data_IF_751433121243
#
_entry.id   IF_751433121243
#
_cell.length_a   1.000
_cell.length_b   1.000
_cell.length_c   1.000
_cell.angle_alpha   90.00
_cell.angle_beta   90.00
_cell.angle_gamma   90.00
#
_symmetry.space_group_name_H-M   'P 1'
#
loop_
_entity.id
_entity.type
_entity.pdbx_description
1 polymer ?
#
# COMPACT_ATOMS: atom_id res chain seq x y z
N UNK A 1 0.37 2.92 21.32
CA UNK A 1 -0.21 2.68 19.84
C UNK A 1 0.13 0.88 19.97
N UNK A 2 -0.94 0.08 19.49
CA UNK A 2 -0.91 -1.35 19.32
C UNK A 2 -0.91 -1.35 17.66
N UNK A 3 0.35 -2.45 17.28
CA UNK A 3 0.29 -2.71 15.63
C UNK A 3 0.12 -4.09 15.47
N UNK A 4 -0.91 -4.36 14.74
CA UNK A 4 -0.92 -5.49 14.20
C UNK A 4 -0.70 -5.38 12.68
N UNK A 5 0.19 -6.80 12.65
CA UNK A 5 0.41 -6.96 10.96
C UNK A 5 0.23 -8.45 10.76
N UNK A 6 -0.08 -8.83 9.49
CA UNK A 6 0.08 -9.66 8.71
C UNK A 6 1.37 -10.29 8.06
N UNK A 7 2.24 -10.81 9.23
CA UNK A 7 3.93 -10.87 8.28
C UNK A 7 3.54 -12.51 7.73
N UNK A 8 2.42 -13.36 8.01
CA UNK A 8 2.32 -14.47 7.07
C UNK A 8 2.42 -13.97 5.21
N UNK A 9 0.91 -12.57 5.29
CA UNK A 9 0.97 -12.25 4.16
C UNK A 9 2.00 -11.78 3.30
N UNK A 10 2.82 -11.06 4.19
CA UNK A 10 3.94 -10.09 4.00
C UNK A 10 5.17 -11.01 3.49
N UNK A 11 5.43 -12.07 4.19
CA UNK A 11 6.64 -12.84 3.89
C UNK A 11 6.01 -13.98 3.04
N UNK A 12 4.95 -14.22 2.18
CA UNK A 12 4.62 -14.54 1.24
C UNK A 12 4.62 -13.94 -0.08
N UNK A 13 4.54 -12.96 -0.05
CA UNK A 13 4.65 -12.24 -0.83
C UNK A 13 6.10 -11.69 -1.53
N UNK A 14 6.73 -11.51 -0.15
CA UNK A 14 7.71 -11.18 -0.26
C UNK A 14 8.75 -12.24 -1.17
N UNK A 15 8.58 -13.29 -0.76
CA UNK A 15 8.81 -14.68 -1.22
C UNK A 15 8.06 -14.72 -2.76
N UNK A 16 7.01 -14.28 -3.30
CA UNK A 16 6.93 -14.41 -4.72
C UNK A 16 8.36 -13.38 -5.41
N UNK A 17 8.20 -12.21 -4.85
CA UNK A 17 8.99 -11.26 -5.08
C UNK A 17 10.52 -11.76 -5.34
N UNK A 18 11.01 -12.14 -4.61
CA UNK A 18 12.48 -12.79 -4.67
C UNK A 18 12.50 -14.15 -6.04
N UNK A 19 11.71 -15.17 -5.31
CA UNK A 19 11.76 -16.22 -6.33
C UNK A 19 11.73 -15.98 -8.21
N UNK A 20 10.23 -14.80 -8.00
CA UNK A 20 10.32 -14.33 -9.17
C UNK A 20 10.89 -13.55 -9.85
N UNK A 21 11.89 -12.91 -8.86
CA UNK A 21 12.81 -12.08 -9.92
C UNK A 21 14.43 -13.02 -10.37
N UNK A 22 14.64 -14.14 -9.55
CA UNK A 22 15.88 -14.77 -9.77
C UNK A 22 15.12 -15.58 -10.77
N UNK A 23 14.07 -16.14 -10.80
CA UNK A 23 13.35 -17.16 -12.44
C UNK A 23 13.90 -16.46 -13.34
N UNK A 24 13.37 -15.12 -13.38
CA UNK A 24 13.29 -13.96 -14.57
C UNK A 24 14.84 -13.96 -14.74
N UNK A 25 15.62 -13.81 -14.52
CA UNK A 25 17.35 -13.65 -14.67
C UNK A 25 17.39 -15.36 -14.85
N UNK A 26 17.50 -16.13 -14.76
CA UNK A 26 17.92 -17.53 -15.10
C UNK A 26 17.35 -17.53 -16.86
N UNK A 27 15.67 -17.45 -16.80
CA UNK A 27 15.10 -17.64 -17.96
C UNK A 27 15.65 -16.63 -19.07
N UNK A 28 15.82 -15.02 -18.97
CA UNK A 28 16.18 -14.48 -19.58
C UNK A 28 17.85 -14.72 -19.92
N UNK A 29 18.18 -14.78 -19.55
CA UNK A 29 19.61 -15.57 -19.55
C UNK A 29 19.94 -16.61 -20.51
N UNK A 30 18.69 -17.97 -20.01
CA UNK A 30 19.27 -19.14 -20.80
C UNK A 30 18.67 -18.29 -22.43
N UNK A 31 17.35 -17.91 -22.48
CA UNK A 31 17.04 -16.99 -23.50
C UNK A 31 18.10 -16.16 -24.55
N UNK A 32 18.67 -15.10 -24.25
CA UNK A 32 19.79 -14.83 -24.77
C UNK A 32 21.39 -15.77 -24.42
N UNK A 33 21.60 -16.74 -24.12
CA UNK A 33 22.48 -17.61 -24.32
C UNK A 33 21.85 -18.67 -25.95
N UNK A 34 20.57 -18.72 -25.51
CA UNK A 34 20.09 -19.31 -26.91
C UNK A 34 19.70 -18.81 -28.10
N UNK A 35 19.85 -17.85 -28.15
CA UNK A 35 20.11 -16.70 -29.34
C UNK A 35 20.82 -16.73 -29.74
N UNK A 36 22.33 -17.33 -29.37
CA UNK A 36 23.82 -16.99 -29.92
C UNK A 36 24.00 -18.45 -30.17
N UNK A 37 23.64 -19.55 -29.37
CA UNK A 37 23.97 -20.98 -29.24
C UNK A 37 23.14 -21.54 -30.43
N UNK A 38 22.06 -21.35 -30.40
CA UNK A 38 20.96 -22.42 -31.33
C UNK A 38 20.19 -21.38 -31.77
N UNK A 39 20.54 -20.50 -33.17
CA UNK A 39 19.72 -19.82 -34.01
C UNK A 39 18.72 -20.72 -34.64
N UNK A 40 18.93 -22.19 -34.69
CA UNK A 40 17.37 -22.41 -35.39
C UNK A 40 16.22 -22.70 -34.41
N UNK A 41 16.50 -22.31 -33.20
CA UNK A 41 15.40 -22.50 -32.22
C UNK A 41 14.75 -20.68 -31.55
N UNK A 42 14.95 -20.02 -32.58
CA UNK A 42 13.97 -18.63 -32.65
C UNK A 42 12.77 -18.80 -31.80
N UNK A 43 11.61 -19.33 -32.16
CA UNK A 43 10.59 -19.12 -31.71
C UNK A 43 10.50 -19.67 -30.25
N UNK A 44 11.19 -20.58 -29.40
CA UNK A 44 11.65 -20.94 -28.28
C UNK A 44 12.13 -20.05 -27.55
N UNK A 45 13.23 -19.30 -27.78
CA UNK A 45 14.11 -18.05 -27.34
C UNK A 45 13.32 -17.05 -27.25
N UNK A 46 12.48 -16.31 -28.31
CA UNK A 46 11.48 -15.29 -28.41
C UNK A 46 10.41 -15.95 -26.78
N UNK A 47 9.59 -17.22 -26.87
CA UNK A 47 9.04 -17.60 -25.53
C UNK A 47 9.84 -17.33 -24.29
N UNK A 48 10.94 -18.02 -24.09
CA UNK A 48 11.30 -17.68 -22.92
C UNK A 48 12.18 -16.16 -22.84
N UNK A 49 12.48 -15.39 -23.49
CA UNK A 49 12.54 -13.64 -23.28
C UNK A 49 11.12 -13.17 -23.24
N UNK A 50 10.18 -13.80 -23.29
CA UNK A 50 8.62 -12.64 -23.23
C UNK A 50 8.34 -13.41 -21.62
N UNK A 51 8.20 -14.88 -21.52
CA UNK A 51 8.51 -15.46 -19.90
C UNK A 51 8.94 -14.72 -19.31
N UNK A 52 10.29 -14.69 -19.32
CA UNK A 52 11.26 -14.17 -18.77
C UNK A 52 10.96 -13.01 -17.81
N UNK A 53 10.45 -11.84 -19.36
CA UNK A 53 10.21 -10.25 -18.87
C UNK A 53 8.92 -9.94 -17.73
N UNK A 54 8.07 -11.20 -18.25
CA UNK A 54 6.34 -11.00 -17.75
C UNK A 54 7.01 -11.66 -16.23
N UNK A 55 7.95 -12.51 -15.86
CA UNK A 55 8.21 -12.98 -14.54
C UNK A 55 9.44 -11.93 -13.87
N UNK A 56 9.87 -10.62 -14.52
CA UNK A 56 10.87 -10.02 -13.86
C UNK A 56 9.69 -8.84 -13.15
N UNK A 57 8.99 -8.61 -14.30
CA UNK A 57 7.48 -7.92 -14.00
C UNK A 57 6.99 -7.66 -12.70
N UNK A 58 6.87 -9.34 -12.04
CA UNK A 58 6.16 -9.78 -11.49
C UNK A 58 6.90 -9.81 -10.46
N UNK A 59 8.11 -10.33 -10.21
CA UNK A 59 9.46 -9.87 -9.45
C UNK A 59 9.73 -8.16 -8.90
N UNK A 60 9.72 -7.61 -9.73
CA UNK A 60 9.62 -5.77 -9.01
C UNK A 60 8.34 -5.21 -8.70
N UNK A 61 7.30 -5.39 -9.08
CA UNK A 61 6.16 -5.21 -8.39
C UNK A 61 5.94 -6.16 -7.04
N UNK A 62 6.39 -7.57 -6.89
CA UNK A 62 6.25 -7.77 -5.27
C UNK A 62 7.67 -7.35 -4.48
N UNK A 63 9.05 -7.37 -5.14
CA UNK A 63 9.85 -6.84 -4.80
C UNK A 63 9.73 -5.35 -3.85
N UNK A 64 9.01 -4.52 -4.85
CA UNK A 64 9.39 -3.35 -4.50
C UNK A 64 8.04 -3.05 -2.88
N UNK A 65 7.12 -3.65 -3.61
CA UNK A 65 5.99 -3.24 -2.21
C UNK A 65 6.70 -4.82 -1.09
N UNK A 66 7.03 -5.62 -1.01
CA UNK A 66 7.54 -6.31 0.17
C UNK A 66 8.49 -7.29 0.68
N UNK A 67 9.67 -6.90 -0.19
CA UNK A 67 10.99 -7.46 -0.12
C UNK A 67 11.54 -6.09 -0.01
N UNK A 68 12.38 -5.15 -0.52
CA UNK A 68 12.74 -4.54 0.16
C UNK A 68 12.41 -2.92 1.02
N UNK A 69 13.75 -3.13 1.79
CA UNK A 69 13.60 -2.41 3.12
C UNK A 69 14.01 -0.79 2.28
N UNK A 70 13.84 0.77 2.58
CA UNK A 70 12.34 0.50 4.19
C UNK A 70 10.87 0.36 3.51
N UNK A 71 10.31 -0.72 4.14
CA UNK A 71 9.11 -1.47 4.08
C UNK A 71 8.09 -0.33 4.36
N UNK A 72 6.90 -0.31 3.41
CA UNK A 72 5.81 0.80 3.40
C UNK A 72 5.26 1.11 5.18
N UNK A 73 4.99 -0.50 5.38
CA UNK A 73 4.73 -0.67 6.56
C UNK A 73 5.29 -0.07 7.99
N UNK A 74 6.73 -0.59 7.91
CA UNK A 74 7.87 0.17 8.77
C UNK A 74 7.78 1.23 8.68
N UNK A 75 7.87 2.25 6.98
CA UNK A 75 7.82 3.97 7.54
C UNK A 75 6.03 4.18 8.03
N UNK A 76 5.10 3.62 7.58
CA UNK A 76 3.87 3.95 8.33
C UNK A 76 3.74 3.61 9.75
N UNK A 77 4.09 2.68 10.24
CA UNK A 77 4.40 2.34 11.76
C UNK A 77 5.08 3.30 12.37
N UNK A 78 6.75 3.82 12.12
CA UNK A 78 7.76 5.13 12.37
C UNK A 78 6.85 6.66 12.19
N UNK A 79 6.24 6.63 11.18
CA UNK A 79 5.23 8.05 11.49
C UNK A 79 4.52 8.34 12.04
N UNK A 80 3.59 7.23 12.76
CA UNK A 80 2.69 7.37 13.46
C UNK A 80 3.37 6.52 14.82
N UNK A 81 4.59 6.86 15.29
CA UNK A 81 5.01 6.78 16.62
C UNK A 81 4.99 7.60 16.96
N UNK A 82 4.65 7.48 18.98
CA UNK A 82 3.92 8.37 19.75
C UNK A 82 2.74 9.25 19.54
N UNK A 83 1.83 8.24 19.35
CA UNK A 83 0.64 8.08 19.30
C UNK A 83 -0.13 7.32 20.21
N UNK A 84 -1.00 7.58 20.88
CA UNK A 84 -1.80 7.64 22.04
C UNK A 84 -1.72 6.05 22.39
N UNK A 85 -1.69 5.32 23.56
CA UNK A 85 -2.12 3.66 23.42
C UNK A 85 -3.42 3.34 23.22
N UNK A 86 -4.61 4.28 23.18
CA UNK A 86 -6.01 3.76 22.15
C UNK A 86 -5.95 3.81 20.72
N UNK A 87 -4.59 4.00 20.35
CA UNK A 87 -4.60 4.09 18.74
C UNK A 87 -4.32 2.44 18.46
N UNK A 88 -4.79 1.64 17.07
CA UNK A 88 -4.04 0.49 16.78
C UNK A 88 -4.06 0.42 15.42
N UNK A 89 -3.38 0.33 14.93
CA UNK A 89 -2.49 0.45 13.14
C UNK A 89 -2.59 -1.38 13.04
N UNK A 90 -3.22 -1.47 11.71
CA UNK A 90 -3.43 -2.87 11.23
C UNK A 90 -2.71 -2.30 9.71
N UNK A 91 -1.60 -3.66 9.85
CA UNK A 91 -0.98 -3.74 8.05
C UNK A 91 -1.08 -4.99 7.71
N UNK A 92 -1.80 -4.89 6.34
CA UNK A 92 -2.24 -6.42 5.82
C UNK A 92 -3.74 -7.13 6.64
N UNK A 93 -3.31 -6.89 7.47
CA UNK A 93 -4.70 -7.78 8.30
C UNK A 93 -5.86 -7.05 8.43
N UNK A 94 -6.31 -6.11 7.66
CA UNK A 94 -7.86 -6.02 7.41
C UNK A 94 -7.96 -5.94 5.81
N UNK A 95 -9.47 -5.92 5.25
CA UNK A 95 -9.42 -5.44 4.00
C UNK A 95 -8.90 -4.18 3.30
N UNK A 96 -8.51 -2.83 4.12
CA UNK A 96 -7.85 -2.01 3.23
C UNK A 96 -6.01 -2.47 4.16
N UNK A 97 -5.19 -2.05 3.24
CA UNK A 97 -4.02 -2.38 3.02
C UNK A 97 -3.11 -1.94 4.58
N UNK A 98 -3.51 -0.47 5.04
CA UNK A 98 -3.15 -0.19 6.36
C UNK A 98 -4.72 0.90 6.80
N UNK A 99 -4.74 0.39 8.12
CA UNK A 99 -5.69 0.71 9.20
C UNK A 99 -5.69 1.22 10.26
N UNK A 100 -5.95 2.71 10.39
CA UNK A 100 -5.10 3.40 11.70
C UNK A 100 -7.24 3.09 12.51
N UNK A 101 -6.86 2.80 13.40
CA UNK A 101 -8.16 2.70 14.20
C UNK A 101 -7.89 3.84 15.80
N UNK A 102 -8.57 4.42 16.15
CA UNK A 102 -8.45 5.15 17.36
C UNK A 102 -9.76 6.26 18.00
N UNK A 103 -9.61 7.34 19.01
CA UNK A 103 -10.66 7.79 19.50
C UNK A 103 -11.43 8.27 18.32
N UNK A 104 -10.27 9.54 17.25
CA UNK A 104 -11.01 9.85 16.25
C UNK A 104 -11.66 9.36 14.93
N UNK A 105 -11.51 8.18 15.28
CA UNK A 105 -12.38 7.40 14.01
C UNK A 105 -11.39 6.51 13.81
N UNK A 106 -11.89 5.98 12.33
CA UNK A 106 -11.15 4.83 11.37
C UNK A 106 -10.80 5.81 10.51
N UNK A 107 -9.20 5.23 10.25
CA UNK A 107 -8.42 6.11 8.99
C UNK A 107 -7.87 5.00 8.06
N UNK A 108 -8.05 4.70 6.90
CA UNK A 108 -7.99 4.15 5.91
C UNK A 108 -6.57 4.98 4.69
N UNK A 109 -5.64 4.09 5.18
CA UNK A 109 -4.14 5.19 4.58
C UNK A 109 -3.56 4.16 3.50
N UNK A 110 -3.74 4.76 2.15
CA UNK A 110 -2.88 4.38 0.97
C UNK A 110 -2.01 5.08 0.87
N UNK A 111 -1.01 4.23 0.08
CA UNK A 111 0.37 4.55 0.37
C UNK A 111 0.59 4.51 -1.19
N UNK A 112 2.17 5.57 -1.63
CA UNK A 112 2.51 5.73 -2.83
C UNK A 112 4.08 5.92 -2.62
N UNK A 113 4.52 5.17 -3.64
CA UNK A 113 6.31 5.44 -3.38
C UNK A 113 6.42 6.30 -4.33
N UNK A 114 5.82 7.08 -5.46
CA UNK A 114 6.35 8.18 -6.35
C UNK A 114 7.41 8.69 -6.23
N UNK A 115 8.24 9.41 -6.75
CA UNK A 115 9.13 10.71 -6.80
C UNK A 115 8.90 11.61 -7.67
N UNK A 116 9.56 12.95 -7.12
CA UNK A 116 9.24 14.22 -8.08
C UNK A 116 8.06 14.77 -7.66
N UNK A 117 7.25 15.53 -8.71
CA UNK A 117 6.55 16.52 -8.48
C UNK A 117 5.00 16.06 -8.77
N UNK A 118 4.18 15.68 -7.83
CA UNK A 118 2.84 15.17 -7.81
C UNK A 118 2.35 16.39 -8.09
N UNK A 119 0.70 16.16 -8.92
CA UNK A 119 0.15 17.15 -9.28
C UNK A 119 -1.48 16.80 -9.18
N UNK A 120 -2.65 17.34 -8.14
CA UNK A 120 -3.54 17.19 -8.95
C UNK A 120 -4.21 17.73 -9.73
N UNK A 121 -4.71 17.72 -11.37
CA UNK A 121 -5.58 18.81 -11.92
C UNK A 121 -6.71 17.93 -12.47
N UNK A 122 -7.73 18.89 -12.82
CA UNK A 122 -8.75 18.01 -13.60
C UNK A 122 -9.25 16.69 -13.38
N UNK A 123 -9.34 16.38 -11.87
CA UNK A 123 -9.91 15.18 -11.15
C UNK A 123 -8.60 13.97 -11.51
N UNK A 124 -7.48 14.36 -12.40
CA UNK A 124 -6.25 13.53 -12.58
C UNK A 124 -5.31 13.81 -11.29
N UNK A 125 -4.55 12.81 -10.85
CA UNK A 125 -2.78 12.47 -10.46
C UNK A 125 -2.23 12.68 -11.73
N UNK A 126 -1.19 13.33 -11.48
CA UNK A 126 -0.17 13.52 -12.30
C UNK A 126 1.60 13.41 -11.66
N UNK A 127 2.34 13.06 -12.26
CA UNK A 127 3.88 12.92 -12.18
C UNK A 127 4.29 14.11 -13.13
N UNK A 128 4.93 15.39 -12.64
CA UNK A 128 5.91 15.84 -12.91
C UNK A 128 7.00 15.39 -12.90
N UNK A 129 7.78 15.08 -14.00
CA UNK A 129 9.74 15.46 -13.97
C UNK A 129 10.74 15.48 -14.96
N UNK A 130 12.05 15.60 -14.92
CA UNK A 130 12.47 15.93 -16.16
C UNK A 130 12.81 14.57 -16.88
N UNK A 131 13.94 14.31 -18.06
CA UNK A 131 14.56 13.68 -19.05
C UNK A 131 14.54 12.21 -18.01
N UNK A 132 15.13 12.41 -17.49
CA UNK A 132 15.45 11.06 -16.35
C UNK A 132 14.67 10.30 -15.64
N UNK A 133 13.44 10.96 -15.28
CA UNK A 133 12.18 10.70 -14.43
C UNK A 133 11.29 10.05 -15.57
N UNK A 134 11.40 10.59 -17.06
CA UNK A 134 10.52 10.21 -17.93
C UNK A 134 11.23 8.28 -18.32
N UNK A 135 12.40 8.30 -18.49
CA UNK A 135 13.18 7.36 -18.60
C UNK A 135 12.99 6.33 -17.34
N UNK A 136 12.58 6.27 -16.00
CA UNK A 136 12.15 5.70 -15.08
C UNK A 136 10.99 5.39 -15.56
N UNK A 137 9.81 6.53 -16.06
CA UNK A 137 8.79 6.26 -16.13
C UNK A 137 8.14 4.86 -16.96
N UNK A 138 9.64 4.64 -17.70
CA UNK A 138 9.26 3.79 -18.45
C UNK A 138 10.01 2.14 -18.37
N UNK A 139 11.20 2.32 -17.39
CA UNK A 139 11.82 1.24 -17.23
C UNK A 139 11.40 0.74 -15.41
N UNK A 140 10.70 1.78 -15.10
CA UNK A 140 10.61 1.61 -13.35
C UNK A 140 9.12 0.90 -13.04
N UNK A 141 8.02 0.63 -14.00
CA UNK A 141 7.21 0.24 -13.66
C UNK A 141 5.71 0.85 -13.30
N UNK A 142 6.48 1.81 -12.18
CA UNK A 142 5.38 1.92 -11.11
C UNK A 142 4.86 3.45 -11.53
N UNK A 143 3.74 3.89 -12.50
CA UNK A 143 2.81 4.95 -12.78
C UNK A 143 2.38 4.86 -11.30
N UNK A 144 1.64 6.48 -11.18
CA UNK A 144 0.80 6.58 -9.78
C UNK A 144 -0.77 5.92 -9.83
N UNK A 145 -0.69 5.66 -11.16
CA UNK A 145 -2.15 4.96 -11.14
C UNK A 145 -3.32 5.89 -11.31
N UNK A 146 -4.47 5.16 -10.80
CA UNK A 146 -5.80 5.99 -10.20
C UNK A 146 -5.86 5.34 -8.33
N UNK A 147 -5.40 6.28 -7.98
CA UNK A 147 -5.54 6.41 -6.67
C UNK A 147 -6.64 6.60 -5.81
N UNK A 148 -7.28 7.61 -6.89
CA UNK A 148 -9.27 7.58 -6.57
C UNK A 148 -10.03 6.03 -6.44
N UNK A 149 -9.73 5.35 -7.66
CA UNK A 149 -10.09 4.18 -7.58
C UNK A 149 -9.59 3.24 -6.02
N UNK A 150 -8.58 2.69 -5.75
CA UNK A 150 -7.78 2.31 -4.81
C UNK A 150 -8.33 2.62 -3.71
N UNK A 151 -8.34 4.30 -3.16
CA UNK A 151 -8.60 4.81 -2.12
C UNK A 151 -10.50 4.35 -1.98
N UNK A 152 -11.31 4.72 -2.98
CA UNK A 152 -12.65 4.08 -2.72
C UNK A 152 -13.01 2.56 -3.01
N UNK A 153 -12.14 1.84 -3.26
CA UNK A 153 -11.90 0.04 -2.84
C UNK A 153 -11.78 0.21 -1.56
N UNK A 154 -10.44 0.54 -1.20
CA UNK A 154 -10.25 0.07 0.08
C UNK A 154 -10.97 0.87 1.30
N UNK A 155 -12.07 1.98 1.10
CA UNK A 155 -12.89 2.43 2.09
C UNK A 155 -13.83 1.97 2.22
N UNK A 156 -14.59 1.45 0.94
CA UNK A 156 -15.78 0.68 1.10
C UNK A 156 -15.54 -0.72 1.30
N UNK A 157 -14.57 -1.45 1.18
CA UNK A 157 -14.02 -3.21 1.54
C UNK A 157 -14.13 -3.00 3.34
N UNK A 158 -13.22 -1.60 3.48
CA UNK A 158 -14.20 -1.54 5.19
C UNK A 158 -14.92 -1.10 5.83
N UNK A 159 -15.92 -0.17 4.99
CA UNK A 159 -17.18 0.04 4.91
C UNK A 159 -18.03 -0.89 5.52
N UNK A 160 -17.93 -2.12 4.24
CA UNK A 160 -18.88 -3.43 4.43
C UNK A 160 -18.48 -4.18 5.63
N UNK A 161 -16.86 -4.80 5.65
CA UNK A 161 -16.90 -5.30 7.20
C UNK A 161 -17.45 -5.06 8.13
N UNK A 162 -16.87 -3.93 8.30
CA UNK A 162 -17.42 -3.03 9.74
C UNK A 162 -18.71 -2.58 9.61
N UNK A 163 -20.12 -2.75 8.64
CA UNK A 163 -21.58 -2.72 8.69
C UNK A 163 -21.83 -3.99 8.93
N UNK A 164 -21.17 -4.91 8.51
CA UNK A 164 -21.64 -6.47 8.89
C UNK A 164 -21.67 -7.23 10.18
N UNK A 165 -20.64 -6.52 10.81
CA UNK A 165 -20.22 -7.01 12.38
C UNK A 165 -20.29 -5.74 13.41
N UNK A 166 -20.87 -4.72 13.12
CA UNK A 166 -21.21 -3.65 14.09
C UNK A 166 -22.99 -2.96 13.92
N UNK A 167 -23.12 -2.87 15.26
CA UNK A 167 -25.05 -2.03 15.15
C UNK A 167 -24.72 -1.39 14.15
N UNK A 168 -26.35 -0.22 14.20
CA UNK A 168 -26.39 0.75 13.08
C UNK A 168 -25.59 2.19 14.12
N UNK A 169 -26.05 1.83 15.39
CA UNK A 169 -25.12 3.04 15.99
C UNK A 169 -23.92 3.25 16.06
N UNK A 170 -23.10 2.39 16.48
CA UNK A 170 -22.15 2.65 16.36
C UNK A 170 -21.28 2.50 15.01
N UNK A 171 -21.87 2.05 14.28
CA UNK A 171 -21.58 2.27 12.66
C UNK A 171 -21.80 3.56 12.12
N UNK A 172 -22.82 3.94 12.98
CA UNK A 172 -23.10 5.66 12.26
C UNK A 172 -22.08 6.28 12.77
N UNK A 173 -21.60 6.05 14.46
CA UNK A 173 -20.56 6.84 15.60
C UNK A 173 -19.13 7.31 14.34
N UNK A 174 -18.51 5.97 14.02
CA UNK A 174 -17.43 6.17 13.13
C UNK A 174 -17.50 7.05 12.00
N UNK A 175 -18.59 7.28 11.04
CA UNK A 175 -18.46 7.71 10.26
C UNK A 175 -18.36 9.38 9.78
N UNK A 176 -17.49 9.88 9.22
CA UNK A 176 -17.34 9.20 7.74
C UNK A 176 -15.78 8.54 8.63
N UNK A 177 -15.68 7.50 7.61
CA UNK A 177 -14.17 6.83 7.64
C UNK A 177 -13.25 7.29 6.89
N UNK A 178 -12.37 8.19 7.37
CA UNK A 178 -11.68 8.85 6.58
C UNK A 178 -9.80 8.52 5.80
N UNK A 179 -9.92 8.56 4.65
CA UNK A 179 -8.93 7.97 4.09
C UNK A 179 -7.97 8.92 3.69
N UNK A 180 -6.51 8.87 3.86
CA UNK A 180 -5.68 9.24 3.50
C UNK A 180 -4.53 8.56 2.39
N UNK A 181 -4.20 9.68 1.67
CA UNK A 181 -3.34 9.25 0.75
C UNK A 181 -1.74 9.72 1.16
N UNK A 182 -1.14 8.74 1.04
CA UNK A 182 0.48 9.12 1.47
C UNK A 182 1.67 8.54 0.90
N UNK A 183 2.39 9.54 0.32
CA UNK A 183 3.78 9.78 -0.46
C UNK A 183 4.76 9.18 0.59
N UNK A 184 5.10 8.01 0.41
CA UNK A 184 6.38 7.83 1.49
C UNK A 184 8.04 8.25 0.85
N UNK A 185 7.99 8.37 -0.52
CA UNK A 185 9.18 8.69 -0.67
C UNK A 185 9.73 9.94 -0.40
N UNK A 186 11.09 10.07 0.16
CA UNK A 186 10.95 11.62 0.87
C UNK A 186 11.41 12.64 -0.66
N UNK A 187 11.85 12.24 -1.61
CA UNK A 187 11.71 12.81 -2.79
C UNK A 187 11.06 13.44 -3.41
N UNK A 188 9.56 13.06 -2.54
CA UNK A 188 8.44 13.59 -3.12
C UNK A 188 8.13 15.00 -3.20
N UNK A 189 7.47 15.69 -4.18
CA UNK A 189 7.09 17.17 -4.05
C UNK A 189 5.43 16.86 -3.92
N UNK A 190 5.16 17.40 -3.31
CA UNK A 190 3.45 18.10 -3.63
C UNK A 190 3.08 19.06 -4.18
N UNK A 191 2.46 19.36 -5.07
CA UNK A 191 2.31 20.86 -5.83
C UNK A 191 0.91 21.22 -6.05
N UNK A 192 -0.14 21.74 -5.85
CA UNK A 192 -1.61 21.79 -6.49
C UNK A 192 -2.22 20.58 -5.83
N UNK A 193 -2.00 20.28 -4.73
CA UNK A 193 -2.70 18.75 -4.32
C UNK A 193 -3.95 19.46 -3.09
N UNK A 194 -4.21 20.48 -2.79
CA UNK A 194 -5.13 21.21 -2.10
C UNK A 194 -6.76 20.86 -2.40
N UNK A 195 -7.37 20.59 -3.85
CA UNK A 195 -8.00 20.59 -4.59
C UNK A 195 -8.31 18.97 -5.18
N UNK A 196 -8.04 17.94 -3.98
CA UNK A 196 -7.23 16.50 -3.93
C UNK A 196 -8.55 16.28 -3.34
N UNK A 197 -9.58 15.12 -3.52
CA UNK A 197 -10.84 15.00 -2.86
C UNK A 197 -10.45 14.34 -1.38
N UNK A 198 -9.34 13.97 -1.41
CA UNK A 198 -8.41 13.21 -0.17
C UNK A 198 -7.43 13.51 0.65
N UNK A 199 -7.17 14.00 1.69
CA UNK A 199 -6.30 14.85 2.34
C UNK A 199 -4.62 13.87 1.62
N UNK A 200 -3.72 14.81 1.01
CA UNK A 200 -2.39 14.20 0.23
C UNK A 200 -1.71 14.73 0.83
N UNK A 201 -0.45 13.74 1.72
CA UNK A 201 0.43 14.21 2.38
C UNK A 201 1.76 13.18 2.60
N UNK A 202 3.00 14.14 2.46
CA UNK A 202 4.24 13.15 2.91
C UNK A 202 3.98 12.64 3.91
N UNK A 203 5.05 11.02 4.40
CA UNK A 203 4.77 10.63 5.37
C UNK A 203 5.13 11.28 7.09
N UNK A 204 6.20 11.87 6.62
CA UNK A 204 6.35 13.02 8.06
C UNK A 204 5.29 13.80 8.31
N UNK A 205 4.33 14.45 7.22
CA UNK A 205 3.32 14.96 7.80
C UNK A 205 1.95 14.18 8.34
N UNK A 206 2.00 12.42 7.80
CA UNK A 206 0.75 11.94 8.14
C UNK A 206 0.29 11.90 9.42
N UNK A 207 1.03 11.90 10.46
CA UNK A 207 0.52 12.24 12.41
C UNK A 207 0.36 13.28 12.19
N UNK A 208 0.36 14.42 11.80
CA UNK A 208 -0.32 15.63 12.04
C UNK A 208 -1.86 15.39 11.10
N UNK A 209 -1.46 15.06 10.00
CA UNK A 209 -3.21 15.07 9.42
C UNK A 209 -3.52 14.05 10.29
N UNK A 210 -3.55 12.81 10.82
CA UNK A 210 -4.55 11.59 11.58
C UNK A 210 -4.79 12.84 12.72
N UNK A 211 -4.50 13.41 13.18
CA UNK A 211 -4.25 14.42 14.24
C UNK A 211 -5.60 15.68 14.09
N UNK A 212 -5.33 16.23 12.85
CA UNK A 212 -6.11 16.67 12.55
C UNK A 212 -7.64 16.49 11.81
N UNK A 213 -7.67 15.49 11.21
CA UNK A 213 -8.54 14.56 11.28
C UNK A 213 -9.76 13.87 12.19
N UNK A 214 -8.90 13.84 13.23
CA UNK A 214 -9.48 13.44 14.78
C UNK A 214 -9.90 14.51 15.07
N UNK A 215 -10.75 15.35 15.46
CA UNK A 215 -10.98 16.57 15.81
C UNK A 215 -12.60 16.57 15.93
N UNK A 216 -12.89 15.83 14.51
CA UNK A 216 -14.95 15.70 14.78
C UNK A 216 -15.61 14.30 15.04
N UNK A 217 -14.44 13.09 15.57
CA UNK A 217 -15.13 11.95 15.77
C UNK A 217 -14.43 11.54 17.23
N UNK A 218 -15.37 11.41 18.30
CA UNK A 218 -15.37 10.63 19.47
C UNK A 218 -15.89 9.52 19.95
N UNK A 219 -14.70 8.29 19.68
CA UNK A 219 -15.36 7.04 20.15
C UNK A 219 -15.08 6.82 21.70
N UNK A 220 -16.19 6.52 22.13
CA UNK A 220 -16.10 5.63 23.12
C UNK A 220 -14.97 4.32 23.39
N UNK A 221 -14.62 4.11 24.63
CA UNK A 221 -13.82 2.88 25.23
C UNK A 221 -14.57 1.80 24.70
N UNK A 222 -15.67 1.31 24.47
CA UNK A 222 -16.49 0.51 24.72
C UNK A 222 -16.47 0.26 22.83
N UNK A 223 -16.92 1.47 22.13
CA UNK A 223 -17.20 1.56 20.24
C UNK A 223 -15.83 1.32 19.91
N UNK A 224 -14.33 1.63 20.79
CA UNK A 224 -13.62 1.22 20.09
C UNK A 224 -12.93 -0.49 20.34
N UNK A 225 -13.45 -1.18 21.36
CA UNK A 225 -13.56 -2.58 21.61
C UNK A 225 -14.21 -3.31 20.58
N UNK A 226 -15.36 -3.20 20.17
CA UNK A 226 -16.30 -3.77 19.64
C UNK A 226 -15.91 -3.57 18.20
N UNK A 227 -15.37 -1.79 17.97
CA UNK A 227 -14.33 -1.77 16.01
C UNK A 227 -13.59 -2.92 16.21
N UNK A 228 -12.54 -2.78 16.81
CA UNK A 228 -11.73 -3.72 16.81
C UNK A 228 -11.70 -5.24 17.17
N UNK A 229 -12.63 -5.68 17.59
CA UNK A 229 -13.66 -6.88 17.83
C UNK A 229 -13.96 -7.29 16.03
N UNK A 230 -14.67 -6.26 15.54
CA UNK A 230 -15.28 -6.71 13.81
C UNK A 230 -13.97 -6.70 12.83
N UNK A 231 -12.62 -5.61 13.12
CA UNK A 231 -11.76 -6.07 12.21
C UNK A 231 -11.18 -6.96 12.43
N UNK A 232 -11.32 -8.22 13.26
CA UNK A 232 -10.41 -9.12 13.90
C UNK A 232 -9.30 -8.71 14.98
N UNK A 233 -8.46 -9.37 15.48
CA UNK A 233 -7.44 -9.84 15.78
C UNK A 233 -6.80 -10.86 15.58
N UNK A 234 -6.67 -10.46 14.29
CA UNK A 234 -6.13 -12.05 13.21
C UNK A 234 -4.62 -11.94 13.71
N UNK A 235 -4.00 -11.10 14.26
CA UNK A 235 -3.00 -11.27 15.22
C UNK A 235 -2.55 -12.70 15.64
N UNK A 236 -3.96 -13.43 16.23
CA UNK A 236 -4.09 -14.53 17.24
C UNK A 236 -3.82 -15.79 16.10
N UNK A 237 -4.85 -15.78 15.25
CA UNK A 237 -5.18 -16.80 14.15
C UNK A 237 -3.68 -17.76 13.19
N UNK A 238 -2.91 -16.37 12.98
CA UNK A 238 -1.66 -17.03 12.82
C UNK A 238 -0.73 -17.60 13.78
N UNK A 239 -0.68 -17.71 14.74
CA UNK A 239 0.16 -18.52 15.61
C UNK A 239 -0.67 -20.08 16.26
N UNK A 240 -1.78 -20.02 15.62
CA UNK A 240 -2.27 -21.25 16.74
C UNK A 240 -2.41 -22.02 15.21
N UNK A 241 -2.01 -21.77 13.85
CA UNK A 241 -1.82 -23.11 12.93
C UNK A 241 -0.29 -23.42 12.69
N UNK A 242 0.40 -22.89 13.75
CA UNK A 242 1.68 -23.30 13.01
C UNK A 242 2.30 -24.50 13.99
#
# INVERSE_FOLDING_TARGET
MRVVTNEKFIARNARIGRYASVASIVILGAGVYLTFARPDLVTLTFALLIVGFILSQVGIYFGNRWAKPPRVDVQISAALKGMGRSYTLYHYATPASHLLVGPGGVFVIVSRFQRGTMTYKKGKWRQHGGLMLWYWRIFAQEGIGRPDLEIKAEVDAVSEQLRQHLDAEDYEALQPIKPILVFTNPSVELKDVEEAPVPTVKIDDLKATVKRLARDTRLTGEQLKRIRAALGDEGKRARDEA
#
